data_IF_789280769130
#
_entry.id   IF_789280769130
#
_cell.length_a   1.000
_cell.length_b   1.000
_cell.length_c   1.000
_cell.angle_alpha   90.00
_cell.angle_beta   90.00
_cell.angle_gamma   90.00
#
_symmetry.space_group_name_H-M   'P 1'
#
loop_
_entity.id
_entity.type
_entity.pdbx_description
1 polymer ?
#
# COMPACT_ATOMS: atom_id res chain seq x y z
N UNK A 1 -24.06 -13.66 5.43
CA UNK A 1 -22.72 -12.84 6.18
C UNK A 1 -21.72 -13.42 6.64
N UNK A 2 -22.38 -14.84 7.34
CA UNK A 2 -21.46 -15.77 8.63
C UNK A 2 -20.69 -16.35 7.41
N UNK A 3 -20.54 -16.19 6.37
CA UNK A 3 -18.98 -17.19 5.87
C UNK A 3 -18.14 -15.93 5.52
N UNK A 4 -18.40 -14.78 5.06
CA UNK A 4 -17.65 -13.92 4.89
C UNK A 4 -17.23 -13.57 5.82
N UNK A 5 -17.14 -13.08 6.87
CA UNK A 5 -16.73 -12.93 8.26
C UNK A 5 -15.47 -14.02 8.32
N UNK A 6 -15.94 -15.66 8.10
CA UNK A 6 -14.95 -16.45 8.36
C UNK A 6 -13.52 -16.08 7.15
N UNK A 7 -14.28 -15.87 5.96
CA UNK A 7 -12.48 -15.16 5.12
C UNK A 7 -11.70 -14.51 5.87
N UNK A 8 -12.21 -13.62 6.80
CA UNK A 8 -11.65 -12.28 7.97
C UNK A 8 -10.87 -11.37 6.39
N UNK A 9 -11.67 -11.23 5.40
CA UNK A 9 -10.67 -10.49 4.24
C UNK A 9 -10.31 -9.00 4.72
N UNK A 10 -10.72 -8.32 5.72
CA UNK A 10 -10.27 -7.05 6.23
C UNK A 10 -9.22 -7.57 7.20
N UNK A 11 -8.66 -8.87 8.01
CA UNK A 11 -7.78 -8.78 8.62
C UNK A 11 -6.11 -9.20 7.50
N UNK A 12 -6.54 -9.83 6.77
CA UNK A 12 -5.88 -9.99 5.97
C UNK A 12 -4.94 -8.91 5.16
N UNK A 13 -6.11 -8.26 4.36
CA UNK A 13 -6.07 -6.99 3.74
C UNK A 13 -4.90 -5.95 4.87
N UNK A 14 -5.27 -5.73 6.40
CA UNK A 14 -4.93 -4.72 7.11
C UNK A 14 -3.33 -5.46 7.29
N UNK A 15 -3.22 -6.90 7.64
CA UNK A 15 -1.79 -7.51 7.49
C UNK A 15 -0.94 -6.79 6.06
N UNK A 16 -1.55 -7.37 5.06
CA UNK A 16 -0.83 -6.95 3.88
C UNK A 16 -0.36 -5.29 3.98
N UNK A 17 -1.59 -4.79 4.17
CA UNK A 17 -0.81 -2.94 4.13
C UNK A 17 0.14 -2.40 5.25
N UNK A 18 0.28 -3.83 6.11
CA UNK A 18 1.22 -3.20 7.09
C UNK A 18 2.58 -3.94 7.12
N UNK A 19 2.97 -4.71 5.93
CA UNK A 19 4.15 -4.83 5.28
C UNK A 19 4.74 -4.03 4.29
N UNK A 20 3.59 -3.46 4.07
CA UNK A 20 3.55 -2.27 2.76
C UNK A 20 4.47 -0.91 3.04
N UNK A 21 4.01 -0.60 4.93
CA UNK A 21 3.78 1.35 4.89
C UNK A 21 5.39 1.13 5.22
N UNK A 22 6.53 0.18 5.53
CA UNK A 22 8.20 0.23 5.39
C UNK A 22 8.45 0.54 4.09
N UNK A 23 7.92 -0.25 3.09
CA UNK A 23 8.03 -0.13 1.70
C UNK A 23 7.92 1.08 1.07
N UNK A 24 6.87 1.82 1.11
CA UNK A 24 6.28 2.83 0.94
C UNK A 24 7.39 4.02 1.73
N UNK A 25 7.71 4.21 3.12
CA UNK A 25 8.52 4.72 4.04
C UNK A 25 9.88 4.97 3.04
N UNK A 26 10.21 3.88 3.11
CA UNK A 26 11.91 3.55 2.41
C UNK A 26 11.46 4.09 1.39
N UNK A 27 11.02 3.88 0.32
CA UNK A 27 10.66 4.12 -1.30
C UNK A 27 10.95 5.59 -1.19
N UNK A 28 9.52 6.19 -0.41
CA UNK A 28 9.36 7.35 -0.73
C UNK A 28 10.24 8.52 -0.20
N UNK A 29 11.18 8.28 1.45
CA UNK A 29 12.49 8.59 1.43
C UNK A 29 13.15 8.50 0.60
N UNK A 30 13.52 7.73 -0.03
CA UNK A 30 14.82 7.48 -1.11
C UNK A 30 14.53 8.53 -2.59
N UNK A 31 13.06 8.42 -3.55
CA UNK A 31 12.30 9.41 -4.22
C UNK A 31 12.62 10.75 -3.77
N UNK A 32 12.39 10.95 -2.42
CA UNK A 32 12.46 12.63 -1.74
C UNK A 32 13.73 13.51 -1.73
N UNK A 33 14.59 12.56 -1.25
CA UNK A 33 16.09 12.95 -1.16
C UNK A 33 16.68 12.79 -2.55
N UNK A 34 16.66 11.75 -3.17
CA UNK A 34 17.57 12.27 -4.70
C UNK A 34 17.02 13.33 -5.82
N UNK A 35 15.49 13.45 -5.48
CA UNK A 35 14.83 14.54 -6.37
C UNK A 35 15.24 15.86 -6.09
N UNK A 36 15.33 16.10 -4.34
CA UNK A 36 15.58 17.04 -4.17
C UNK A 36 17.25 17.29 -3.81
N UNK A 37 17.99 16.93 -4.17
CA UNK A 37 19.51 16.94 -4.23
C UNK A 37 19.74 16.82 -5.75
N UNK A 38 18.43 16.81 -6.72
CA UNK A 38 19.03 17.24 -8.01
C UNK A 38 18.96 16.46 -9.29
N UNK A 39 18.43 14.84 -8.56
CA UNK A 39 17.95 13.97 -9.41
C UNK A 39 17.04 13.21 -10.23
N UNK A 40 16.75 13.08 -10.79
CA UNK A 40 15.32 12.33 -12.00
C UNK A 40 14.77 11.11 -11.60
N UNK A 41 13.41 10.57 -10.89
CA UNK A 41 13.17 9.44 -11.23
C UNK A 41 13.05 8.71 -12.47
N UNK A 42 13.89 7.71 -12.85
CA UNK A 42 14.45 7.40 -14.06
C UNK A 42 13.61 5.71 -14.21
N UNK A 43 12.64 5.60 -13.36
CA UNK A 43 12.50 4.07 -13.15
C UNK A 43 11.33 3.79 -14.51
N UNK A 44 10.90 4.75 -15.14
CA UNK A 44 10.04 4.12 -16.74
C UNK A 44 11.23 3.81 -17.73
N UNK A 45 12.18 4.97 -18.04
CA UNK A 45 13.26 4.64 -18.86
C UNK A 45 13.92 4.09 -18.65
N UNK A 46 14.36 3.60 -17.20
CA UNK A 46 15.64 2.65 -16.82
C UNK A 46 16.89 3.78 -16.59
N UNK A 47 17.71 2.74 -16.05
CA UNK A 47 18.76 3.78 -15.92
C UNK A 47 20.52 2.92 -16.40
N UNK A 48 20.80 4.41 -17.22
CA UNK A 48 21.47 3.65 -19.01
C UNK A 48 22.80 3.97 -18.29
N UNK A 49 24.18 2.84 -17.82
CA UNK A 49 25.17 3.19 -17.23
C UNK A 49 25.82 4.20 -18.27
N UNK A 50 26.02 4.89 -17.00
CA UNK A 50 27.18 6.27 -17.42
C UNK A 50 26.04 7.84 -17.50
N UNK A 51 25.09 7.60 -17.87
CA UNK A 51 24.19 9.00 -18.09
C UNK A 51 22.90 8.78 -16.75
N UNK A 52 23.65 8.63 -15.73
CA UNK A 52 22.88 9.06 -14.28
C UNK A 52 24.11 9.57 -13.42
N UNK A 53 23.26 10.40 -12.32
CA UNK A 53 24.37 10.56 -10.72
C UNK A 53 23.42 9.49 -10.08
N UNK A 54 24.17 9.88 -8.86
CA UNK A 54 24.04 9.25 -7.58
C UNK A 54 22.46 9.30 -7.17
N UNK A 55 22.04 10.75 -7.34
CA UNK A 55 20.92 11.29 -7.07
C UNK A 55 20.09 10.74 -7.73
N UNK A 56 19.81 10.41 -9.26
CA UNK A 56 19.31 9.71 -10.16
C UNK A 56 18.72 8.65 -9.72
N UNK A 57 19.79 7.57 -9.47
CA UNK A 57 19.85 6.65 -8.71
C UNK A 57 18.91 6.44 -7.43
N UNK A 58 19.28 7.10 -6.42
CA UNK A 58 18.22 6.97 -5.54
C UNK A 58 17.13 7.54 -5.83
N UNK A 59 16.56 8.07 -6.40
CA UNK A 59 15.19 8.42 -7.04
C UNK A 59 14.68 7.67 -7.73
N UNK A 60 15.50 6.37 -8.63
CA UNK A 60 15.03 5.65 -9.67
C UNK A 60 14.69 4.48 -8.65
N UNK A 61 16.03 3.85 -7.81
CA UNK A 61 15.47 3.07 -6.70
C UNK A 61 13.49 3.33 -5.93
N UNK A 62 13.90 4.31 -5.36
CA UNK A 62 12.57 4.47 -4.85
C UNK A 62 11.11 4.35 -5.65
N UNK A 63 11.61 4.88 -6.86
CA UNK A 63 10.06 5.37 -7.88
C UNK A 63 10.15 4.14 -7.71
N UNK A 64 10.99 2.51 -8.30
CA UNK A 64 10.98 1.04 -8.94
C UNK A 64 10.04 0.38 -7.34
N UNK A 65 10.75 0.86 -6.20
CA UNK A 65 9.61 0.13 -4.93
C UNK A 65 8.68 0.76 -4.53
N UNK A 66 8.08 1.86 -5.12
CA UNK A 66 6.57 2.55 -5.18
C UNK A 66 5.92 2.33 -6.24
N UNK A 67 6.39 1.58 -7.62
CA UNK A 67 5.96 1.36 -8.63
C UNK A 67 5.62 -0.25 -8.22
N UNK A 68 6.20 -0.43 -7.53
CA UNK A 68 5.86 -2.57 -7.31
C UNK A 68 5.03 -2.33 -6.65
N UNK A 69 3.86 -1.42 -5.90
CA UNK A 69 2.81 -1.44 -4.81
C UNK A 69 1.81 -2.57 -5.44
N UNK A 70 1.49 -2.27 -6.27
CA UNK A 70 0.80 -3.79 -6.57
C UNK A 70 1.14 -5.22 -6.60
N UNK A 71 2.13 -5.53 -6.60
CA UNK A 71 2.71 -6.78 -6.56
C UNK A 71 3.11 -6.85 -4.89
N UNK A 72 3.39 -6.00 -4.52
CA UNK A 72 3.71 -6.02 -2.97
C UNK A 72 2.45 -6.93 -2.42
N UNK A 73 1.50 -5.21 -2.25
CA UNK A 73 0.07 -5.89 -1.48
C UNK A 73 -0.57 -7.46 -2.16
N UNK A 74 -0.46 -7.59 -3.16
CA UNK A 74 -0.73 -9.24 -4.03
C UNK A 74 -0.34 -9.84 -3.15
N UNK A 75 1.02 -9.86 -2.86
CA UNK A 75 2.01 -11.01 -2.11
C UNK A 75 1.65 -11.13 -0.74
N UNK A 76 1.67 -9.74 -0.17
CA UNK A 76 1.11 -9.76 1.54
C UNK A 76 -0.22 -9.90 1.71
N UNK A 77 -1.36 -10.32 0.46
CA UNK A 77 -2.56 -10.57 0.79
C UNK A 77 -2.83 -11.76 1.21
N UNK A 78 -1.93 -12.50 -0.56
CA UNK A 78 -2.09 -14.33 -0.81
C UNK A 78 -0.97 -14.71 0.44
N UNK A 79 0.33 -14.22 0.93
CA UNK A 79 1.31 -14.94 1.92
C UNK A 79 0.26 -14.77 3.46
N UNK A 80 -0.70 -13.61 3.68
CA UNK A 80 -1.45 -13.86 4.53
C UNK A 80 -2.38 -15.14 5.02
N UNK A 81 -3.39 -15.33 3.75
CA UNK A 81 -4.29 -16.12 3.70
C UNK A 81 -2.99 -17.77 3.73
N UNK A 82 -2.38 -17.80 2.76
CA UNK A 82 -1.97 -19.27 2.20
C UNK A 82 -0.68 -19.44 3.29
N UNK A 83 0.31 -18.54 3.58
CA UNK A 83 1.72 -18.28 4.02
C UNK A 83 2.74 -18.67 2.93
N UNK A 84 3.61 -19.68 3.13
CA UNK A 84 4.93 -19.49 2.19
C UNK A 84 3.88 -19.94 1.20
N UNK A 85 3.21 -20.75 0.54
CA UNK A 85 2.68 -21.32 -0.93
C UNK A 85 1.99 -20.15 -1.27
N UNK A 86 1.60 -19.37 -0.77
CA UNK A 86 0.58 -18.00 -1.32
C UNK A 86 1.86 -16.79 -2.18
N UNK A 87 3.01 -16.87 -1.69
CA UNK A 87 3.61 -16.06 -2.09
C UNK A 87 4.31 -16.18 -3.97
N UNK A 88 4.28 -17.08 -4.20
CA UNK A 88 4.63 -17.11 -5.93
C UNK A 88 3.19 -16.79 -6.52
N UNK A 89 2.04 -17.10 -6.44
CA UNK A 89 0.92 -16.54 -6.81
C UNK A 89 0.29 -15.48 -6.76
N UNK A 90 0.74 -14.95 -5.59
CA UNK A 90 0.76 -13.65 -5.27
C UNK A 90 1.53 -12.44 -6.28
N UNK A 91 2.57 -13.21 -6.26
CA UNK A 91 3.83 -12.42 -7.09
C UNK A 91 3.11 -12.07 -8.69
N UNK A 92 2.75 -13.10 -9.00
CA UNK A 92 2.17 -13.69 -10.65
C UNK A 92 1.21 -12.36 -11.06
N UNK A 93 0.38 -12.25 -9.65
CA UNK A 93 -0.80 -12.03 -10.15
C UNK A 93 -0.86 -10.76 -9.66
N UNK A 94 0.25 -10.14 -8.48
CA UNK A 94 0.57 -8.80 -8.64
C UNK A 94 1.00 -8.12 -10.04
N UNK A 95 2.10 -8.82 -10.89
CA UNK A 95 2.67 -8.20 -11.81
C UNK A 95 1.87 -8.66 -12.75
N UNK A 96 1.00 -9.37 -13.24
CA UNK A 96 -0.36 -9.54 -14.52
C UNK A 96 -1.02 -7.93 -13.64
N UNK A 97 -1.49 -7.59 -12.78
CA UNK A 97 -1.95 -6.49 -12.26
C UNK A 97 -1.64 -5.45 -12.72
N UNK A 98 -0.42 -5.16 -12.49
CA UNK A 98 0.70 -3.92 -13.25
C UNK A 98 0.68 -4.01 -14.62
N UNK A 99 0.78 -5.17 -15.30
CA UNK A 99 0.82 -5.21 -16.80
C UNK A 99 -0.39 -4.96 -16.81
N UNK A 100 -1.70 -5.21 -17.34
CA UNK A 100 -2.93 -4.89 -17.59
C UNK A 100 -3.53 -3.41 -17.19
N UNK A 101 -2.56 -2.86 -16.07
CA UNK A 101 -2.72 -1.46 -15.49
C UNK A 101 -3.78 -1.48 -14.84
N UNK A 102 -4.49 -2.81 -14.16
CA UNK A 102 -5.41 -2.70 -12.55
C UNK A 102 -4.97 -2.03 -11.84
N UNK A 103 -3.66 -1.96 -11.69
CA UNK A 103 -2.99 -0.81 -10.18
C UNK A 103 -3.15 -1.79 -9.46
N UNK A 104 -3.24 -1.21 -8.01
CA UNK A 104 -3.23 -1.66 -6.34
C UNK A 104 -4.39 -2.15 -6.33
N UNK A 105 -5.60 -1.77 -7.14
CA UNK A 105 -6.99 -2.58 -6.70
C UNK A 105 -6.57 -3.87 -6.93
N UNK A 106 -5.82 -3.91 -8.58
CA UNK A 106 -6.27 -5.41 -8.79
C UNK A 106 -5.06 -6.28 -8.42
N UNK A 107 -3.77 -5.52 -7.55
CA UNK A 107 -3.56 -6.10 -6.50
C UNK A 107 -3.83 -6.93 -5.46
N UNK A 108 -5.01 -5.98 -4.83
CA UNK A 108 -5.48 -6.23 -4.05
C UNK A 108 -6.94 -7.73 -4.00
N UNK A 109 -7.01 -7.42 -4.86
CA UNK A 109 -7.60 -8.24 -5.68
C UNK A 109 -6.96 -9.92 -5.87
N UNK A 110 -6.48 -9.74 -6.87
CA UNK A 110 -5.73 -11.02 -7.07
C UNK A 110 -4.84 -11.44 -5.68
N UNK A 111 -4.78 -11.02 -5.07
CA UNK A 111 -4.14 -11.39 -4.34
C UNK A 111 -4.64 -12.38 -3.09
N UNK A 112 -6.36 -12.00 -2.97
CA UNK A 112 -7.26 -12.73 -2.77
C UNK A 112 -7.41 -14.05 -3.32
N UNK A 113 -7.36 -13.48 -4.56
CA UNK A 113 -7.98 -14.88 -5.72
C UNK A 113 -6.27 -16.08 -5.36
N UNK A 114 -5.57 -15.29 -5.50
CA UNK A 114 -4.06 -16.40 -5.34
C UNK A 114 -4.04 -17.04 -3.88
N UNK A 115 -4.50 -16.27 -3.09
CA UNK A 115 -4.27 -16.87 -1.82
C UNK A 115 -5.57 -18.08 -1.00
N UNK A 116 -6.52 -17.58 -2.04
CA UNK A 116 -7.74 -18.53 -1.23
C UNK A 116 -7.49 -19.59 -2.27
N UNK A 117 -7.15 -19.43 -3.59
CA UNK A 117 -6.81 -20.68 -4.70
C UNK A 117 -5.67 -21.80 -3.79
N UNK A 118 -4.66 -21.21 -3.14
CA UNK A 118 -3.59 -21.52 -2.85
C UNK A 118 -4.10 -22.22 -1.86
N UNK A 119 -4.92 -22.17 -0.91
CA UNK A 119 -5.46 -22.85 0.17
C UNK A 119 -6.25 -24.03 -0.43
N UNK A 120 -7.35 -23.80 -1.36
CA UNK A 120 -8.26 -24.42 -2.32
C UNK A 120 -7.63 -25.85 -2.20
N UNK A 121 -6.25 -25.83 -2.99
CA UNK A 121 -5.41 -27.05 -3.84
C UNK A 121 -5.02 -27.66 -2.69
N UNK A 122 -4.12 -26.99 -1.86
CA UNK A 122 -3.72 -27.16 -0.64
C UNK A 122 -4.68 -28.78 0.11
N UNK A 123 -5.98 -28.06 0.25
CA UNK A 123 -7.16 -28.82 1.23
C UNK A 123 -7.31 -29.44 0.33
N UNK A 124 -7.62 -29.79 -1.11
CA UNK A 124 -8.31 -30.31 -1.78
C UNK A 124 -7.50 -31.78 -2.93
N UNK A 125 -6.49 -30.97 -2.92
CA UNK A 125 -5.97 -31.89 -3.92
C UNK A 125 -5.29 -33.56 -2.91
N UNK A 126 -5.55 -34.60 -3.41
CA UNK A 126 -4.87 -35.77 -3.01
C UNK A 126 -3.84 -36.01 -3.68
N UNK A 127 -2.53 -35.87 -2.92
CA UNK A 127 -1.18 -36.59 -3.83
C UNK A 127 -0.89 -37.71 -3.17
N UNK A 128 -0.57 -38.66 -3.78
CA UNK A 128 0.51 -39.80 -3.54
C UNK A 128 1.79 -39.39 -2.31
N UNK A 129 1.84 -40.29 -1.33
CA UNK A 129 3.32 -39.89 -0.65
C UNK A 129 4.29 -39.67 -0.72
N UNK A 130 4.83 -39.99 -2.34
CA UNK A 130 6.20 -39.59 -2.79
C UNK A 130 5.86 -38.65 -3.27
N UNK A 131 4.90 -37.98 -3.36
CA UNK A 131 5.10 -36.32 -4.00
C UNK A 131 4.44 -35.47 -3.39
N UNK A 132 4.31 -36.09 -2.35
CA UNK A 132 3.75 -34.68 -1.20
C UNK A 132 4.78 -33.53 -0.64
N UNK A 133 5.87 -33.86 -0.79
CA UNK A 133 6.88 -33.07 -0.97
C UNK A 133 7.12 -31.67 -1.79
N UNK A 134 6.56 -32.13 -3.22
CA UNK A 134 6.19 -30.89 -4.11
C UNK A 134 4.98 -30.27 -4.15
N UNK A 135 4.20 -30.36 -3.30
CA UNK A 135 2.84 -29.52 -2.83
C UNK A 135 3.08 -28.68 -3.05
N UNK A 136 4.07 -27.85 -1.64
CA UNK A 136 4.11 -26.47 -1.26
C UNK A 136 4.93 -25.83 -2.56
N UNK A 137 6.06 -26.55 -2.89
CA UNK A 137 7.31 -26.19 -3.69
C UNK A 137 6.79 -25.83 -5.38
N UNK A 138 6.06 -26.70 -6.09
CA UNK A 138 5.85 -26.95 -6.87
C UNK A 138 4.17 -26.75 -7.28
N UNK A 139 3.83 -27.80 -7.01
CA UNK A 139 1.93 -28.12 -7.78
C UNK A 139 1.02 -26.98 -7.31
N UNK A 140 1.20 -26.00 -5.81
CA UNK A 140 0.13 -25.09 -5.28
C UNK A 140 0.93 -23.65 -6.29
N UNK A 141 2.09 -23.44 -5.68
CA UNK A 141 2.21 -22.19 -6.58
C UNK A 141 2.41 -22.36 -8.57
N UNK A 142 2.92 -23.52 -9.04
CA UNK A 142 2.20 -23.47 -10.69
C UNK A 142 0.86 -23.50 -10.56
N UNK A 143 -0.01 -24.46 -10.19
CA UNK A 143 -1.24 -23.98 -10.51
C UNK A 143 -2.33 -23.25 -10.10
N UNK A 144 -1.86 -22.65 -8.96
CA UNK A 144 -2.45 -21.01 -8.34
C UNK A 144 -2.00 -20.19 -9.09
N UNK A 145 -0.73 -20.00 -9.22
CA UNK A 145 -0.22 -18.82 -10.94
C UNK A 145 -0.72 -18.74 -11.43
N UNK A 146 -0.74 -19.74 -12.36
CA UNK A 146 -1.77 -20.30 -13.95
C UNK A 146 -3.36 -19.74 -13.66
N UNK A 147 -4.37 -20.48 -12.76
CA UNK A 147 -5.50 -20.02 -12.85
C UNK A 147 -5.68 -18.67 -12.62
N UNK A 148 -5.21 -18.28 -11.17
CA UNK A 148 -5.00 -16.59 -10.58
C UNK A 148 -5.16 -15.78 -11.54
N UNK A 149 -3.08 -15.89 -12.19
CA UNK A 149 -3.05 -14.98 -13.34
C UNK A 149 -4.14 -15.03 -14.56
N UNK A 150 -4.82 -15.79 -14.94
CA UNK A 150 -5.29 -16.18 -16.14
C UNK A 150 -6.81 -15.73 -15.62
N UNK A 151 -7.51 -15.93 -14.75
CA UNK A 151 -8.63 -15.14 -14.10
C UNK A 151 -8.43 -13.49 -14.16
N UNK A 152 -6.96 -13.09 -13.30
CA UNK A 152 -6.63 -11.44 -13.25
C UNK A 152 -6.94 -10.84 -15.01
N UNK A 153 -6.17 -11.56 -15.79
CA UNK A 153 -6.08 -10.89 -17.01
C UNK A 153 -7.35 -11.03 -17.71
N UNK A 154 -8.34 -12.02 -18.01
CA UNK A 154 -9.26 -12.18 -18.51
C UNK A 154 -10.49 -11.86 -18.00
N UNK A 155 -10.81 -11.72 -16.58
CA UNK A 155 -12.00 -11.92 -15.95
C UNK A 155 -11.75 -10.51 -15.24
N UNK A 156 -11.00 -10.29 -14.00
CA UNK A 156 -10.81 -9.22 -13.26
C UNK A 156 -10.16 -8.22 -13.88
N UNK A 157 -9.38 -8.32 -14.88
CA UNK A 157 -8.29 -7.15 -14.67
C UNK A 157 -8.85 -6.31 -16.06
N UNK A 158 -9.64 -6.38 -16.80
CA UNK A 158 -10.97 -5.21 -17.81
C UNK A 158 -11.49 -4.73 -17.14
N UNK A 159 -12.38 -4.88 -16.18
CA UNK A 159 -13.52 -3.87 -15.73
C UNK A 159 -13.03 -3.16 -14.36
N UNK A 160 -11.61 -4.12 -13.76
CA UNK A 160 -10.53 -3.23 -12.44
C UNK A 160 -10.15 -2.13 -12.84
N UNK A 161 -9.16 -2.23 -14.36
CA UNK A 161 -8.65 -0.65 -15.04
C UNK A 161 -9.21 -0.33 -15.53
N UNK A 162 -10.51 -0.50 -16.35
CA UNK A 162 -11.64 0.41 -16.67
C UNK A 162 -12.06 1.04 -15.42
N UNK A 163 -12.56 0.60 -14.16
CA UNK A 163 -12.91 1.31 -13.29
C UNK A 163 -11.57 2.21 -12.32
N UNK A 164 -10.69 1.91 -12.31
CA UNK A 164 -9.43 2.87 -11.94
C UNK A 164 -9.04 3.79 -13.45
N UNK A 165 -9.49 3.88 -14.31
CA UNK A 165 -9.17 4.71 -15.23
C UNK A 165 -10.51 5.85 -15.30
N UNK A 166 -11.94 5.61 -15.12
CA UNK A 166 -12.71 6.40 -14.43
C UNK A 166 -12.57 7.55 -13.36
N UNK A 167 -12.26 6.49 -12.20
CA UNK A 167 -11.84 7.01 -11.10
C UNK A 167 -10.55 8.09 -11.45
N UNK A 168 -9.49 7.93 -12.11
CA UNK A 168 -8.54 8.52 -12.09
C UNK A 168 -9.15 10.07 -12.58
N UNK A 169 -9.68 9.77 -14.37
CA UNK A 169 -10.45 11.27 -15.09
C UNK A 169 -11.10 11.67 -14.10
N UNK A 170 -11.68 11.08 -13.11
CA UNK A 170 -13.08 12.13 -12.31
C UNK A 170 -11.83 12.46 -11.03
N UNK A 171 -11.30 12.44 -10.51
CA UNK A 171 -9.62 13.10 -9.87
C UNK A 171 -9.47 14.25 -10.66
N UNK A 172 -8.57 14.13 -11.74
CA UNK A 172 -8.15 14.73 -12.47
C UNK A 172 -8.94 15.88 -12.60
N UNK A 173 -10.09 15.72 -12.92
CA UNK A 173 -10.97 16.67 -13.72
C UNK A 173 -11.92 17.45 -12.51
N UNK A 174 -11.26 17.03 -10.89
CA UNK A 174 -11.73 17.74 -9.75
C UNK A 174 -11.09 19.24 -9.48
N UNK A 175 -12.16 20.43 -10.17
CA UNK A 175 -11.28 21.79 -9.73
C UNK A 175 -11.22 22.21 -8.40
N UNK A 176 -10.33 23.45 -8.01
CA UNK A 176 -9.66 23.94 -6.74
C UNK A 176 -10.60 23.77 -5.36
N UNK A 177 -12.10 23.94 -5.32
CA UNK A 177 -12.94 23.71 -4.69
C UNK A 177 -13.22 22.17 -4.30
N UNK A 178 -13.29 21.43 -5.20
CA UNK A 178 -13.58 19.88 -5.02
C UNK A 178 -12.14 19.01 -4.49
N UNK A 179 -11.12 19.76 -4.79
CA UNK A 179 -9.70 19.33 -4.22
C UNK A 179 -9.61 19.54 -2.47
N UNK A 180 -10.47 21.02 -2.33
CA UNK A 180 -10.22 21.30 -0.52
C UNK A 180 -11.74 20.25 0.29
N UNK A 181 -12.50 19.80 -0.41
CA UNK A 181 -13.60 18.04 -0.21
C UNK A 181 -12.57 17.56 0.09
N UNK A 182 -11.82 16.98 -1.12
CA UNK A 182 -11.37 15.68 -0.68
C UNK A 182 -10.38 15.65 0.15
N UNK A 183 -9.73 17.17 0.25
CA UNK A 183 -8.59 16.95 1.52
C UNK A 183 -9.26 16.86 2.81
N UNK A 184 -10.28 17.53 2.92
CA UNK A 184 -11.27 18.00 4.21
C UNK A 184 -11.43 16.08 5.06
N UNK A 185 -12.05 15.41 3.51
CA UNK A 185 -12.43 13.90 3.89
C UNK A 185 -11.78 13.60 3.80
N UNK A 186 -10.20 12.59 3.14
CA UNK A 186 -9.21 12.61 4.01
C UNK A 186 -8.67 12.83 5.08
N UNK A 187 -8.39 14.11 5.49
CA UNK A 187 -8.16 14.09 7.03
C UNK A 187 -9.14 14.25 7.88
N UNK A 188 -10.59 14.07 7.55
CA UNK A 188 -11.59 14.12 9.14
C UNK A 188 -11.07 12.08 8.84
N UNK A 189 -11.05 11.59 8.01
CA UNK A 189 -11.29 9.78 7.60
C UNK A 189 -9.76 9.33 8.62
N UNK A 190 -8.34 10.01 7.88
CA UNK A 190 -7.27 10.00 9.13
C UNK A 190 -7.12 9.99 10.39
N UNK A 191 -8.25 11.21 10.46
CA UNK A 191 -7.86 11.50 12.24
C UNK A 191 -8.71 10.40 13.27
N UNK A 192 -10.63 10.04 12.33
CA UNK A 192 -11.04 9.36 13.49
C UNK A 192 -10.72 8.10 13.74
N UNK A 193 -9.75 7.50 13.65
CA UNK A 193 -9.69 6.05 14.68
C UNK A 193 -8.00 6.36 14.41
N UNK A 194 -7.26 7.22 14.49
CA UNK A 194 -5.85 7.64 14.87
C UNK A 194 -4.80 6.34 14.33
N UNK A 195 -4.48 6.03 13.31
CA UNK A 195 -3.69 4.80 12.87
C UNK A 195 -4.22 3.02 12.96
N UNK A 196 -5.76 3.43 13.03
CA UNK A 196 -6.48 2.71 13.44
C UNK A 196 -7.23 1.90 11.83
N UNK A 197 -8.40 1.01 11.79
CA UNK A 197 -8.98 0.25 10.60
C UNK A 197 -9.09 1.25 9.04
N UNK A 198 -9.63 2.55 9.84
CA UNK A 198 -9.96 3.61 8.93
C UNK A 198 -8.92 3.98 8.47
N UNK A 199 -7.92 4.42 9.17
CA UNK A 199 -6.72 5.45 8.98
C UNK A 199 -6.08 4.53 7.57
N UNK A 200 -5.86 3.60 8.20
CA UNK A 200 -5.17 2.27 7.15
C UNK A 200 -5.64 2.02 5.92
N UNK A 201 -7.18 1.91 5.59
CA UNK A 201 -7.71 2.10 4.44
C UNK A 201 -7.86 3.53 4.04
N UNK A 202 -7.70 4.62 4.11
CA UNK A 202 -7.61 5.20 3.84
C UNK A 202 -5.82 6.01 3.16
N UNK A 203 -5.38 5.43 3.73
CA UNK A 203 -3.87 4.70 3.62
C UNK A 203 -3.70 4.48 2.34
N UNK A 204 -4.28 3.20 2.03
CA UNK A 204 -4.48 2.11 0.76
C UNK A 204 -4.99 3.01 -0.12
N UNK A 205 -5.84 3.52 0.28
CA UNK A 205 -6.42 4.31 -0.59
C UNK A 205 -5.72 5.43 -1.67
N UNK A 206 -4.89 6.38 -0.90
CA UNK A 206 -4.00 7.06 -1.48
C UNK A 206 -3.49 6.95 -2.10
N UNK A 207 -2.28 5.57 -1.69
CA UNK A 207 -1.56 4.97 -2.30
C UNK A 207 -1.92 4.36 -3.98
N UNK A 208 -2.74 4.13 -3.77
CA UNK A 208 -3.52 3.62 -5.16
C UNK A 208 -3.85 4.73 -6.09
N UNK A 209 -3.79 5.56 -5.54
CA UNK A 209 -4.19 6.91 -6.38
C UNK A 209 -2.71 7.39 -6.75
N UNK A 210 -2.26 6.81 -5.79
CA UNK A 210 -0.40 7.59 -5.90
C UNK A 210 -0.01 6.71 -7.24
N UNK A 211 -0.02 5.64 -7.06
CA UNK A 211 0.41 4.32 -8.23
C UNK A 211 -0.18 4.39 -9.26
N UNK A 212 -1.47 5.06 -9.45
CA UNK A 212 -2.04 5.83 -10.90
C UNK A 212 -1.58 6.97 -11.35
N UNK A 213 -0.58 7.42 -10.41
CA UNK A 213 -0.15 9.00 -11.19
C UNK A 213 -1.02 10.61 -10.38
N UNK A 214 -1.76 9.87 -9.57
CA UNK A 214 -3.15 10.77 -8.74
C UNK A 214 -1.97 11.64 -7.26
N UNK A 215 -1.47 12.81 -7.23
CA UNK A 215 -0.54 12.73 -6.24
C UNK A 215 -1.67 13.77 -5.26
N UNK A 216 -2.14 14.42 -5.30
CA UNK A 216 -2.84 15.28 -4.42
C UNK A 216 -3.76 14.31 -2.99
N UNK A 217 -4.32 13.16 -3.41
CA UNK A 217 -4.71 12.48 -2.08
C UNK A 217 -3.59 12.22 -1.18
N UNK A 218 -2.32 11.80 -1.63
CA UNK A 218 -1.45 11.53 -1.03
C UNK A 218 -1.05 12.59 -0.23
N UNK A 219 -0.63 13.68 -1.14
CA UNK A 219 0.10 15.02 -0.44
C UNK A 219 -1.28 15.50 0.78
N UNK A 220 -2.83 15.04 0.50
CA UNK A 220 -3.27 15.69 1.80
C UNK A 220 -2.74 14.49 2.59
N UNK A 221 -2.93 13.90 2.46
CA UNK A 221 -3.03 12.23 3.49
C UNK A 221 -1.43 12.79 4.35
N UNK A 222 -0.43 13.33 3.78
CA UNK A 222 0.75 13.66 4.34
C UNK A 222 0.72 15.02 5.04
N UNK A 223 0.33 16.34 4.31
CA UNK A 223 -0.19 17.42 5.36
C UNK A 223 -0.63 16.98 6.62
N UNK A 224 -1.81 15.91 6.66
CA UNK A 224 -2.50 15.47 7.92
C UNK A 224 -1.31 14.78 8.98
N UNK A 225 -0.90 13.75 8.48
CA UNK A 225 0.16 13.11 9.16
C UNK A 225 1.36 14.18 9.93
N UNK A 226 1.49 14.95 9.23
CA UNK A 226 2.72 16.03 9.61
C UNK A 226 2.31 16.82 10.28
N UNK A 227 0.55 17.97 10.37
CA UNK A 227 0.59 18.40 10.80
C UNK A 227 -0.22 17.95 12.17
N UNK A 228 -0.78 16.71 12.54
CA UNK A 228 -1.65 16.13 13.36
C UNK A 228 -0.39 15.90 14.88
N UNK A 229 0.75 15.36 14.36
CA UNK A 229 1.78 15.58 15.81
C UNK A 229 2.31 16.76 16.32
N UNK A 230 2.91 17.35 15.61
CA UNK A 230 3.28 18.56 15.52
C UNK A 230 1.91 19.56 16.49
N UNK A 231 0.63 19.52 16.15
CA UNK A 231 -0.38 20.07 16.56
C UNK A 231 -0.41 19.67 18.27
N UNK A 232 -0.69 18.17 18.25
CA UNK A 232 -0.52 17.67 19.78
C UNK A 232 0.89 18.15 20.01
N UNK A 233 1.64 18.54 19.79
CA UNK A 233 2.95 18.76 20.34
C UNK A 233 2.71 20.13 20.81
N UNK A 234 2.41 21.13 20.07
CA UNK A 234 1.37 22.41 20.47
C UNK A 234 1.10 22.42 21.49
N UNK A 235 -0.06 21.49 21.33
CA UNK A 235 -1.19 21.91 22.91
C UNK A 235 -0.55 21.82 24.08
N UNK A 236 0.14 20.96 24.14
CA UNK A 236 1.27 20.27 25.49
C UNK A 236 1.97 21.80 25.51
N UNK A 237 2.99 22.33 24.68
CA UNK A 237 3.44 23.21 25.12
C UNK A 237 2.55 24.52 25.51
N UNK A 238 1.47 24.82 25.12
CA UNK A 238 -0.01 25.94 25.01
C UNK A 238 0.02 25.43 26.96
N UNK A 239 -0.34 24.00 27.29
CA UNK A 239 -1.22 23.53 28.50
C UNK A 239 -0.53 23.88 29.14
N UNK A 240 1.41 23.45 29.45
CA UNK A 240 2.27 24.03 29.97
C UNK A 240 2.11 25.15 30.33
N UNK A 241 2.59 26.46 29.39
CA UNK A 241 2.57 28.09 29.36
C UNK A 241 1.59 28.03 30.49
N UNK A 242 0.19 27.34 30.44
CA UNK A 242 -0.87 28.16 31.04
C UNK A 242 -0.59 27.31 32.38
N UNK A 243 0.33 26.57 32.67
CA UNK A 243 0.74 25.92 33.93
C UNK A 243 -0.88 24.78 34.33
N UNK A 244 -1.57 23.99 33.09
CA UNK A 244 -2.58 23.06 33.41
C UNK A 244 -1.89 22.26 33.31
N UNK A 245 -1.88 21.14 34.27
CA UNK A 245 -1.53 19.77 34.38
C UNK A 245 -2.93 18.45 34.15
N UNK A 246 -2.66 18.71 32.92
CA UNK A 246 -3.60 17.69 32.01
C UNK A 246 -3.54 16.34 31.54
N UNK A 247 -2.04 16.53 31.64
CA UNK A 247 -1.30 15.52 30.64
C UNK A 247 -0.52 14.26 31.74
N UNK A 248 -0.52 13.10 31.70
CA UNK A 248 0.35 11.87 32.91
C UNK A 248 1.80 12.52 32.15
N UNK A 249 2.42 11.67 33.26
CA UNK A 249 4.12 11.28 32.85
C UNK A 249 4.26 10.89 31.58
N UNK A 250 3.72 9.90 30.93
CA UNK A 250 3.73 8.86 30.01
C UNK A 250 3.45 10.02 28.64
N UNK A 251 2.36 10.30 28.94
CA UNK A 251 1.64 11.26 27.28
C UNK A 251 2.79 12.12 27.20
N UNK A 252 3.28 13.37 28.60
CA UNK A 252 4.27 14.47 28.54
C UNK A 252 5.08 13.79 27.67
N UNK A 253 5.61 12.27 28.10
CA UNK A 253 7.00 11.91 27.05
C UNK A 253 6.45 11.86 25.83
N UNK A 254 5.38 11.06 25.50
CA UNK A 254 4.82 10.98 24.34
C UNK A 254 4.59 12.06 23.10
N UNK A 255 4.58 13.45 24.03
CA UNK A 255 4.20 14.49 23.15
C UNK A 255 5.12 15.46 23.04
N UNK A 256 5.93 15.41 24.02
CA UNK A 256 7.52 15.98 23.86
C UNK A 256 7.96 15.09 22.31
N UNK A 257 8.30 14.07 22.09
CA UNK A 257 8.67 13.33 20.60
C UNK A 257 7.75 13.83 19.18
N UNK A 258 6.49 14.34 19.65
CA UNK A 258 5.61 14.46 18.76
C UNK A 258 5.60 15.26 17.53
N UNK A 259 6.36 16.75 18.24
CA UNK A 259 6.89 17.46 17.45
C UNK A 259 7.87 16.90 16.40
N UNK A 260 9.39 16.53 16.92
CA UNK A 260 10.28 16.13 16.03
C UNK A 260 9.78 15.08 15.45
N UNK A 261 8.86 14.00 15.35
CA UNK A 261 8.24 12.78 15.01
C UNK A 261 7.65 13.70 13.41
N UNK A 262 6.82 14.61 13.16
CA UNK A 262 5.81 15.15 12.68
C UNK A 262 6.73 15.91 11.79
N UNK A 263 7.50 16.32 12.14
CA UNK A 263 8.68 17.00 11.43
C UNK A 263 9.24 16.08 10.14
N UNK A 264 9.51 14.82 10.46
CA UNK A 264 10.00 13.31 9.47
C UNK A 264 8.78 13.02 9.35
N UNK A 265 7.62 13.19 9.23
CA UNK A 265 6.66 12.38 8.62
C UNK A 265 6.63 13.25 7.33
#
# INVERSE_FOLDING_TARGET
MEQLKKLNLKGHLLTAISYMIPIVCGGGFLVAIGMALGGTNMYADGLVQGQFTFWDALATMGGAALGLLPLIIAVGVAYSIAGKPGIAPGFVVGLSAIAISAGFIGGILGGYIAGYLAIFIIKNFKIPSWAKGLMPTVIVPLISSFVAGLIMIYVCGVPIAAFTDWLTALLMGLGTSSKLILGLVIGFLCIVDFGGPINKTVYAFTLTLLASGINEPVTALQLVNTATPIGFGFAYFIAKALRKNIYDAEQVENLKSAVPMGVLN
#
